data_IF_011783908232
#
_entry.id   IF_011783908232
#
_cell.length_a   1.000
_cell.length_b   1.000
_cell.length_c   1.000
_cell.angle_alpha   90.00
_cell.angle_beta   90.00
_cell.angle_gamma   90.00
#
_symmetry.space_group_name_H-M   'P 1'
#
loop_
_entity.id
_entity.type
_entity.pdbx_description
1 polymer ?
#
# COMPACT_ATOMS: atom_id res chain seq x y z
N UNK A 1 114.92 -55.71 -8.23
CA UNK A 1 113.84 -55.42 -9.35
C UNK A 1 112.67 -55.92 -9.38
N UNK A 2 112.40 -57.52 -9.24
CA UNK A 2 111.52 -58.19 -8.56
C UNK A 2 109.68 -57.74 -8.13
N UNK A 3 110.36 -57.80 -6.43
CA UNK A 3 109.73 -57.08 -5.36
C UNK A 3 108.97 -55.56 -5.67
N UNK A 4 109.93 -54.67 -6.65
CA UNK A 4 109.26 -53.41 -7.11
C UNK A 4 108.03 -53.56 -7.78
N UNK A 5 108.65 -54.42 -9.11
CA UNK A 5 107.45 -54.97 -9.87
C UNK A 5 106.24 -55.23 -9.46
N UNK A 6 106.45 -56.70 -8.43
CA UNK A 6 104.97 -57.49 -7.90
C UNK A 6 104.52 -56.10 -6.71
N UNK A 7 104.86 -54.86 -6.48
CA UNK A 7 104.26 -53.93 -5.69
C UNK A 7 103.65 -52.79 -6.89
N UNK A 8 104.21 -52.25 -8.09
CA UNK A 8 103.48 -51.88 -9.08
C UNK A 8 102.09 -52.82 -9.41
N UNK A 9 102.43 -53.86 -9.74
CA UNK A 9 101.28 -54.95 -10.16
C UNK A 9 100.15 -54.85 -9.08
N UNK A 10 100.37 -54.82 -7.46
CA UNK A 10 99.51 -54.55 -6.52
C UNK A 10 98.37 -53.52 -6.51
N UNK A 11 99.26 -52.38 -6.91
CA UNK A 11 99.14 -50.96 -6.55
C UNK A 11 97.67 -50.87 -7.87
N UNK A 12 98.63 -51.32 -9.28
CA UNK A 12 97.73 -51.10 -9.93
C UNK A 12 96.38 -51.84 -9.87
N UNK A 13 96.40 -53.05 -9.42
CA UNK A 13 94.71 -53.92 -9.34
C UNK A 13 94.36 -53.27 -8.50
N UNK A 14 94.72 -52.59 -7.53
CA UNK A 14 93.86 -52.01 -6.74
C UNK A 14 93.68 -50.58 -7.04
N UNK A 15 94.13 -49.81 -7.31
CA UNK A 15 93.77 -48.74 -8.61
C UNK A 15 92.92 -49.29 -9.59
N UNK A 16 92.76 -50.41 -10.05
CA UNK A 16 92.00 -50.53 -11.24
C UNK A 16 90.15 -51.01 -10.80
N UNK A 17 90.72 -51.92 -9.42
CA UNK A 17 89.65 -52.13 -8.65
C UNK A 17 88.90 -50.99 -7.77
N UNK A 18 89.46 -49.96 -7.36
CA UNK A 18 88.69 -48.56 -7.60
C UNK A 18 88.73 -47.80 -8.42
N UNK A 19 88.73 -48.00 -9.49
CA UNK A 19 88.25 -47.38 -10.67
C UNK A 19 87.05 -47.93 -11.52
N UNK A 20 86.96 -49.33 -11.07
CA UNK A 20 85.71 -50.05 -12.11
C UNK A 20 84.81 -49.67 -10.85
N UNK A 21 84.90 -49.58 -9.47
CA UNK A 21 83.72 -48.96 -8.53
C UNK A 21 83.77 -47.67 -9.02
N UNK A 22 83.89 -46.83 -9.31
CA UNK A 22 84.32 -45.22 -9.74
C UNK A 22 83.26 -45.36 -10.97
N UNK A 23 83.58 -46.38 -12.03
CA UNK A 23 82.59 -46.26 -13.21
C UNK A 23 81.15 -46.74 -12.98
N UNK A 24 80.92 -47.43 -11.66
CA UNK A 24 79.74 -48.41 -11.58
C UNK A 24 78.93 -47.12 -11.10
N UNK A 25 79.77 -46.55 -9.46
CA UNK A 25 79.08 -45.29 -8.94
C UNK A 25 78.46 -44.20 -10.14
N UNK A 26 79.11 -44.21 -11.24
CA UNK A 26 78.82 -42.69 -12.05
C UNK A 26 78.12 -43.77 -13.20
N UNK A 27 77.82 -44.79 -13.34
CA UNK A 27 76.82 -45.59 -14.24
C UNK A 27 75.14 -45.11 -13.33
N UNK A 28 75.50 -45.22 -12.54
CA UNK A 28 74.07 -45.42 -11.39
C UNK A 28 73.61 -43.98 -11.45
N UNK A 29 74.66 -42.93 -10.96
CA UNK A 29 74.36 -41.47 -10.70
C UNK A 29 73.54 -41.31 -12.54
N UNK A 30 74.15 -41.89 -13.13
CA UNK A 30 73.76 -41.45 -15.09
C UNK A 30 72.59 -41.94 -15.25
N UNK A 31 72.03 -43.46 -14.41
CA UNK A 31 71.03 -43.37 -14.69
C UNK A 31 69.67 -42.80 -13.52
N UNK A 32 70.32 -42.32 -12.59
CA UNK A 32 69.20 -41.38 -12.13
C UNK A 32 69.12 -40.31 -12.43
N UNK A 33 70.12 -39.21 -12.64
CA UNK A 33 70.05 -38.30 -13.45
C UNK A 33 69.15 -38.66 -14.65
N UNK A 34 68.98 -39.65 -16.00
CA UNK A 34 68.32 -39.68 -16.70
C UNK A 34 66.70 -39.71 -16.26
N UNK A 35 66.10 -40.27 -15.22
CA UNK A 35 65.23 -40.75 -14.68
C UNK A 35 64.74 -38.83 -13.80
N UNK A 36 65.45 -38.55 -13.16
CA UNK A 36 64.96 -36.70 -12.84
C UNK A 36 65.04 -36.18 -14.23
N UNK A 37 65.50 -36.44 -14.72
CA UNK A 37 65.27 -35.20 -16.38
C UNK A 37 63.50 -35.99 -17.32
N UNK A 38 63.49 -37.49 -17.04
CA UNK A 38 62.48 -37.49 -17.45
C UNK A 38 61.38 -37.30 -16.64
N UNK A 39 61.36 -36.88 -15.23
CA UNK A 39 60.35 -36.45 -14.26
C UNK A 39 60.06 -35.03 -14.55
N UNK A 40 61.18 -34.44 -15.05
CA UNK A 40 61.07 -32.96 -15.13
C UNK A 40 60.34 -32.39 -16.91
N UNK A 41 60.86 -33.11 -17.92
CA UNK A 41 59.88 -33.06 -18.84
C UNK A 41 58.68 -33.46 -18.63
N UNK A 42 57.91 -34.09 -18.12
CA UNK A 42 56.74 -34.50 -18.07
C UNK A 42 55.90 -33.79 -16.99
N UNK A 43 56.94 -32.81 -15.99
CA UNK A 43 56.43 -32.06 -15.12
C UNK A 43 56.10 -30.45 -16.10
N UNK A 44 57.07 -30.31 -16.80
CA UNK A 44 57.28 -29.01 -17.63
C UNK A 44 56.28 -29.21 -18.88
N UNK A 45 55.38 -30.46 -19.51
CA UNK A 45 54.55 -30.79 -20.00
C UNK A 45 53.56 -30.54 -19.22
N UNK A 46 52.88 -30.86 -18.16
CA UNK A 46 51.54 -30.48 -17.02
C UNK A 46 51.95 -29.29 -16.97
N UNK A 47 52.83 -28.61 -16.60
CA UNK A 47 53.03 -27.32 -16.01
C UNK A 47 52.35 -26.10 -17.45
N UNK A 48 52.93 -26.33 -18.76
CA UNK A 48 52.17 -26.20 -19.52
C UNK A 48 50.64 -26.31 -20.16
N UNK A 49 50.45 -27.48 -19.56
CA UNK A 49 48.63 -27.59 -19.86
C UNK A 49 48.32 -26.63 -18.27
N UNK A 50 48.50 -26.38 -17.86
CA UNK A 50 47.86 -25.31 -16.33
C UNK A 50 47.96 -23.81 -16.91
N UNK A 51 48.96 -23.34 -17.15
CA UNK A 51 49.49 -22.25 -17.88
C UNK A 51 48.22 -21.84 -19.25
N UNK A 52 47.80 -23.28 -19.90
CA UNK A 52 46.48 -23.01 -20.84
C UNK A 52 45.50 -22.81 -20.09
N UNK A 53 44.78 -23.75 -19.21
CA UNK A 53 44.22 -23.69 -18.10
C UNK A 53 43.48 -22.15 -17.65
N UNK A 54 44.83 -21.65 -17.04
CA UNK A 54 45.00 -20.42 -16.60
C UNK A 54 44.64 -19.43 -17.31
N UNK A 55 45.02 -19.22 -18.68
CA UNK A 55 44.72 -18.56 -19.74
C UNK A 55 43.03 -18.46 -20.23
N UNK A 56 42.45 -20.01 -20.08
CA UNK A 56 41.14 -19.79 -20.66
C UNK A 56 40.19 -19.03 -19.56
N UNK A 57 40.92 -19.71 -17.96
CA UNK A 57 40.24 -18.91 -16.78
C UNK A 57 39.83 -17.29 -17.10
N UNK A 58 41.24 -16.81 -17.14
CA UNK A 58 41.43 -15.37 -17.45
C UNK A 58 40.41 -14.50 -18.71
N UNK A 59 40.34 -15.11 -19.45
CA UNK A 59 39.37 -14.85 -20.69
C UNK A 59 38.14 -14.67 -19.74
N UNK A 60 37.60 -15.93 -19.12
CA UNK A 60 36.01 -16.04 -18.56
C UNK A 60 36.18 -15.00 -17.62
N UNK A 61 36.89 -14.89 -16.89
CA UNK A 61 36.90 -13.51 -15.31
C UNK A 61 36.80 -12.17 -16.23
N UNK A 62 37.45 -12.01 -17.33
CA UNK A 62 37.37 -11.00 -17.64
C UNK A 62 35.73 -9.99 -18.64
N UNK A 63 35.34 -11.26 -18.77
CA UNK A 63 33.70 -11.51 -19.70
C UNK A 63 33.02 -11.15 -18.57
N UNK A 64 33.20 -12.27 -17.35
CA UNK A 64 32.36 -11.81 -15.92
C UNK A 64 32.56 -10.76 -15.52
N UNK A 65 33.83 -10.00 -15.61
CA UNK A 65 33.91 -8.37 -14.56
C UNK A 65 33.10 -7.11 -15.63
N UNK A 66 32.78 -7.42 -17.16
CA UNK A 66 32.76 -6.51 -18.20
C UNK A 66 30.93 -6.84 -17.90
N UNK A 67 31.03 -7.91 -17.36
CA UNK A 67 28.76 -8.07 -17.49
C UNK A 67 28.57 -7.56 -16.45
N UNK A 68 29.64 -7.77 -15.07
CA UNK A 68 29.02 -6.82 -13.75
C UNK A 68 29.42 -5.51 -13.73
N UNK A 69 30.25 -4.82 -14.68
CA UNK A 69 30.54 -3.46 -14.86
C UNK A 69 29.08 -3.09 -15.31
N UNK A 70 28.56 -3.49 -16.53
CA UNK A 70 26.96 -2.79 -17.29
C UNK A 70 25.75 -3.26 -16.25
N UNK A 71 26.43 -4.38 -15.10
CA UNK A 71 24.17 -4.61 -14.04
C UNK A 71 24.76 -3.97 -13.27
N UNK A 72 26.14 -3.29 -13.03
CA UNK A 72 26.35 -2.08 -12.09
C UNK A 72 25.94 -1.11 -12.67
N UNK A 73 26.36 -0.74 -13.56
CA UNK A 73 25.48 0.61 -14.49
C UNK A 73 24.03 0.64 -14.40
N UNK A 74 23.48 -0.21 -15.09
CA UNK A 74 22.11 -0.32 -14.93
C UNK A 74 21.43 -0.44 -13.69
N UNK A 75 22.03 -1.23 -12.43
CA UNK A 75 21.81 -0.49 -11.16
C UNK A 75 21.60 0.42 -10.39
N UNK A 76 22.48 1.51 -11.53
CA UNK A 76 22.87 2.62 -10.17
C UNK A 76 21.31 3.56 -11.20
N UNK A 77 21.19 3.02 -12.53
CA UNK A 77 19.94 3.65 -13.29
C UNK A 77 18.92 3.34 -12.73
N UNK A 78 18.74 2.27 -12.05
CA UNK A 78 17.47 1.68 -11.89
C UNK A 78 17.23 2.33 -9.91
N UNK A 79 18.17 2.61 -9.38
CA UNK A 79 17.79 3.44 -8.15
C UNK A 79 18.03 4.72 -8.29
N UNK A 80 18.55 5.12 -9.34
CA UNK A 80 18.17 6.94 -9.70
C UNK A 80 16.68 7.19 -9.89
N UNK A 81 16.06 5.99 -10.48
CA UNK A 81 14.71 5.81 -11.18
C UNK A 81 13.94 5.23 -9.95
N UNK A 82 14.23 4.75 -9.23
CA UNK A 82 13.55 4.64 -7.91
C UNK A 82 13.22 5.59 -7.12
N UNK A 83 14.13 6.57 -6.54
CA UNK A 83 14.43 7.79 -5.83
C UNK A 83 13.52 8.68 -6.94
N UNK A 84 13.21 8.81 -7.86
CA UNK A 84 12.38 9.36 -8.41
C UNK A 84 10.86 9.47 -8.40
N UNK A 85 10.80 8.26 -8.67
CA UNK A 85 9.20 7.64 -8.36
C UNK A 85 8.84 7.65 -6.79
N UNK A 86 9.87 6.95 -5.72
CA UNK A 86 9.84 7.48 -4.06
C UNK A 86 9.47 9.15 -4.24
N UNK A 87 9.96 9.89 -4.14
CA UNK A 87 10.16 11.31 -4.28
C UNK A 87 8.36 11.82 -5.60
N UNK A 88 8.16 11.02 -5.81
CA UNK A 88 6.81 11.67 -6.37
C UNK A 88 5.36 11.29 -6.03
N UNK A 89 6.08 9.77 -5.41
CA UNK A 89 4.84 9.45 -4.62
C UNK A 89 4.59 10.33 -3.31
N UNK A 90 5.49 10.41 -2.94
CA UNK A 90 5.85 11.53 -1.20
C UNK A 90 4.98 12.70 -1.64
N UNK A 91 5.08 12.94 -2.93
CA UNK A 91 4.38 14.45 -3.70
C UNK A 91 3.09 14.20 -3.79
N UNK A 92 2.72 12.96 -4.10
CA UNK A 92 1.10 12.52 -3.89
C UNK A 92 0.67 12.26 -2.80
N UNK A 93 1.24 11.76 -1.93
CA UNK A 93 0.59 11.63 0.09
C UNK A 93 0.39 13.05 0.34
N UNK A 94 1.35 14.12 0.04
CA UNK A 94 0.85 15.56 0.63
C UNK A 94 -0.26 16.12 -0.29
N UNK A 95 -0.32 15.31 -1.70
CA UNK A 95 -1.63 16.22 -2.33
C UNK A 95 -2.87 16.01 -1.44
N UNK A 96 -2.91 14.26 -1.43
CA UNK A 96 -3.98 13.38 -0.43
C UNK A 96 -4.28 14.45 0.99
N UNK A 97 -2.86 14.75 1.52
CA UNK A 97 -3.84 15.41 2.82
C UNK A 97 -4.00 16.40 2.89
N UNK A 98 -3.66 17.33 1.83
CA UNK A 98 -4.17 18.65 1.31
C UNK A 98 -5.85 18.46 1.16
N UNK A 99 -6.05 17.54 -0.20
CA UNK A 99 -7.69 16.77 -0.34
C UNK A 99 -8.58 16.20 0.76
N UNK A 100 -7.80 15.70 1.52
CA UNK A 100 -8.56 15.56 3.03
C UNK A 100 -8.94 16.03 3.75
N UNK A 101 -8.37 17.57 3.92
CA UNK A 101 -8.40 18.84 4.69
C UNK A 101 -9.47 19.33 3.78
N UNK A 102 -9.47 19.40 2.61
CA UNK A 102 -10.57 20.26 2.05
C UNK A 102 -12.32 19.39 2.31
N UNK A 103 -11.73 18.22 1.92
CA UNK A 103 -13.04 17.22 2.82
C UNK A 103 -13.85 17.31 4.31
N UNK A 104 -12.73 17.29 4.80
CA UNK A 104 -12.77 17.91 6.20
C UNK A 104 -13.46 19.04 6.53
N UNK A 105 -13.47 20.32 5.72
CA UNK A 105 -14.24 21.00 5.96
C UNK A 105 -15.50 21.15 5.10
N UNK A 106 -15.97 20.08 3.97
CA UNK A 106 -16.94 20.13 3.18
C UNK A 106 -17.89 19.70 4.16
N UNK A 107 -17.30 18.62 4.73
CA UNK A 107 -18.12 17.73 5.84
C UNK A 107 -18.75 18.19 7.36
N UNK A 108 -17.77 19.47 7.73
CA UNK A 108 -17.96 20.34 9.11
C UNK A 108 -19.10 21.48 8.20
N UNK A 109 -19.20 21.64 7.22
CA UNK A 109 -20.47 22.63 6.39
C UNK A 109 -21.92 21.35 6.43
N UNK A 110 -21.81 20.66 5.72
CA UNK A 110 -22.77 19.67 5.62
C UNK A 110 -23.50 19.69 7.18
N UNK A 111 -22.61 19.00 8.30
CA UNK A 111 -23.05 18.99 9.52
C UNK A 111 -23.82 20.48 9.99
N UNK A 112 -23.49 21.79 9.62
CA UNK A 112 -24.00 22.89 9.65
C UNK A 112 -25.25 22.99 9.34
N UNK A 113 -25.50 22.68 7.98
CA UNK A 113 -26.52 22.32 7.16
C UNK A 113 -27.47 21.20 7.69
N UNK A 114 -27.44 20.12 8.05
CA UNK A 114 -27.84 19.11 9.05
C UNK A 114 -28.85 19.72 9.69
N UNK A 115 -27.93 20.53 10.72
CA UNK A 115 -28.65 21.05 12.34
C UNK A 115 -29.23 22.74 11.80
N UNK A 116 -29.32 23.23 11.07
CA UNK A 116 -30.23 24.33 10.41
C UNK A 116 -31.76 23.61 9.95
N UNK A 117 -31.56 21.89 8.83
CA UNK A 117 -32.71 21.88 8.62
C UNK A 117 -33.67 21.10 9.70
N UNK A 118 -32.90 20.49 10.59
CA UNK A 118 -33.32 19.80 11.94
C UNK A 118 -34.00 20.78 12.63
N UNK A 119 -33.88 22.55 12.93
CA UNK A 119 -33.97 23.42 13.41
C UNK A 119 -35.60 23.67 13.19
N UNK A 120 -35.00 24.05 11.45
CA UNK A 120 -36.32 24.49 10.77
C UNK A 120 -37.58 23.62 10.54
N UNK A 121 -36.95 22.23 10.58
CA UNK A 121 -38.37 20.96 10.77
C UNK A 121 -38.96 21.37 12.04
N UNK A 122 -38.38 21.38 13.33
CA UNK A 122 -38.98 21.71 14.18
C UNK A 122 -39.76 22.68 14.51
N UNK A 123 -39.29 23.93 13.84
CA UNK A 123 -40.19 24.68 13.61
C UNK A 123 -41.37 25.10 12.90
N UNK A 124 -41.41 24.23 11.74
CA UNK A 124 -42.77 23.71 10.89
C UNK A 124 -43.57 23.18 11.70
N UNK A 125 -42.97 21.99 13.02
CA UNK A 125 -43.47 20.97 13.80
C UNK A 125 -44.42 21.90 14.60
N UNK A 126 -44.01 23.02 15.19
CA UNK A 126 -45.01 24.33 16.00
C UNK A 126 -45.94 24.70 15.62
N UNK A 127 -45.57 25.14 13.82
CA UNK A 127 -46.56 26.09 13.28
C UNK A 127 -47.62 24.88 12.80
N UNK A 128 -47.66 23.38 12.47
CA UNK A 128 -48.61 22.68 12.83
C UNK A 128 -49.46 22.09 13.30
N UNK A 129 -49.27 22.29 14.85
CA UNK A 129 -49.55 22.10 16.04
C UNK A 129 -50.11 23.41 16.21
N UNK A 130 -50.02 24.51 15.87
CA UNK A 130 -51.00 25.26 15.79
C UNK A 130 -51.92 25.61 14.78
N UNK A 131 -52.15 25.38 13.56
CA UNK A 131 -52.88 24.94 12.51
C UNK A 131 -53.75 24.03 13.12
N UNK A 132 -53.24 22.65 13.26
CA UNK A 132 -53.54 21.81 14.18
C UNK A 132 -55.32 22.02 15.13
N UNK A 133 -54.56 22.93 15.92
CA UNK A 133 -55.67 23.49 16.77
C UNK A 133 -56.30 24.63 16.51
N UNK A 134 -56.50 25.24 15.38
CA UNK A 134 -57.15 26.13 14.60
C UNK A 134 -57.95 25.55 14.03
N UNK A 135 -58.18 24.49 13.44
CA UNK A 135 -58.44 23.33 12.74
C UNK A 135 -59.73 22.80 13.78
N UNK A 136 -59.29 22.09 14.91
CA UNK A 136 -60.06 21.68 15.71
C UNK A 136 -60.92 22.69 16.34
N UNK A 137 -60.82 23.83 16.73
CA UNK A 137 -61.63 25.07 17.03
C UNK A 137 -62.56 25.23 16.01
N UNK A 138 -61.85 25.64 14.94
CA UNK A 138 -62.92 25.80 13.73
C UNK A 138 -64.32 25.12 13.77
N UNK A 139 -63.81 23.51 13.46
CA UNK A 139 -64.66 22.56 13.78
C UNK A 139 -65.82 22.19 14.86
N UNK A 140 -64.87 22.88 16.15
CA UNK A 140 -66.20 22.96 17.03
C UNK A 140 -66.91 24.01 16.64
N UNK A 141 -66.64 25.15 16.46
CA UNK A 141 -67.31 26.11 16.18
C UNK A 141 -68.20 25.68 15.04
N UNK A 142 -67.92 25.80 13.97
CA UNK A 142 -68.75 24.57 13.04
C UNK A 142 -69.90 24.04 13.10
N UNK A 143 -69.89 22.86 14.31
CA UNK A 143 -70.73 22.36 14.65
C UNK A 143 -71.64 23.37 15.76
N UNK A 144 -71.26 24.05 16.47
CA UNK A 144 -72.38 24.51 17.29
C UNK A 144 -72.85 25.35 16.35
N UNK A 145 -72.56 25.84 15.14
CA UNK A 145 -73.54 26.81 14.14
C UNK A 145 -74.35 25.65 13.17
N UNK A 146 -73.91 24.47 13.23
CA UNK A 146 -74.53 23.41 12.48
C UNK A 146 -75.86 23.16 13.26
N UNK A 147 -75.71 23.11 14.69
CA UNK A 147 -77.03 22.93 15.98
C UNK A 147 -77.67 24.05 16.05
N UNK A 148 -77.40 25.24 16.13
CA UNK A 148 -77.94 26.55 15.78
C UNK A 148 -78.95 26.63 14.70
N UNK A 149 -78.29 26.10 13.62
CA UNK A 149 -79.18 26.68 12.20
C UNK A 149 -80.13 25.13 12.57
N UNK A 150 -80.16 23.85 13.04
CA UNK A 150 -80.83 23.10 12.54
C UNK A 150 -82.03 23.58 13.91
N UNK A 151 -81.57 24.23 14.91
CA UNK A 151 -82.50 25.01 16.08
C UNK A 151 -83.48 26.00 15.72
N UNK A 152 -83.09 26.83 14.22
CA UNK A 152 -83.75 27.87 13.60
C UNK A 152 -85.24 27.19 12.73
N UNK A 153 -84.59 25.77 12.79
CA UNK A 153 -85.64 25.46 11.90
C UNK A 153 -85.44 25.64 10.30
N UNK A 154 -86.90 26.14 9.63
CA UNK A 154 -86.64 26.61 7.68
C UNK A 154 -85.63 27.56 7.55
N UNK A 155 -85.41 28.25 8.35
CA UNK A 155 -84.98 30.19 8.61
C UNK A 155 -83.17 29.63 8.29
N UNK A 156 -83.24 28.26 9.01
CA UNK A 156 -81.95 28.12 9.40
C UNK A 156 -80.82 26.90 8.32
N UNK A 157 -82.17 26.71 7.19
CA UNK A 157 -81.60 25.35 6.32
C UNK A 157 -80.15 26.31 5.65
N UNK A 158 -79.90 27.37 5.28
CA UNK A 158 -78.84 27.64 4.16
C UNK A 158 -77.72 27.86 5.22
N UNK A 159 -77.72 28.75 6.50
CA UNK A 159 -76.72 28.39 7.36
C UNK A 159 -76.09 26.80 7.59
N UNK A 160 -76.90 25.73 7.91
CA UNK A 160 -76.87 24.52 8.36
C UNK A 160 -76.10 24.24 6.93
N UNK A 161 -76.08 24.55 5.78
CA UNK A 161 -74.76 23.65 4.47
C UNK A 161 -73.68 24.67 4.85
N UNK A 162 -73.65 25.89 5.04
CA UNK A 162 -72.53 26.54 5.19
C UNK A 162 -71.42 25.54 6.24
N UNK A 163 -72.66 26.05 7.30
CA UNK A 163 -71.78 25.03 8.42
C UNK A 163 -71.09 23.99 8.12
N UNK A 164 -71.85 23.01 7.85
CA UNK A 164 -71.67 21.40 7.23
C UNK A 164 -70.46 21.77 6.30
N UNK A 165 -69.96 22.47 5.46
CA UNK A 165 -69.22 22.65 4.55
C UNK A 165 -67.80 23.08 5.52
N UNK A 166 -67.64 23.92 6.14
CA UNK A 166 -66.52 25.02 7.11
C UNK A 166 -66.49 23.51 8.00
N UNK A 167 -67.48 22.45 9.00
CA UNK A 167 -66.80 21.46 9.22
C UNK A 167 -65.89 20.52 8.57
N UNK A 168 -66.30 20.19 7.38
CA UNK A 168 -65.29 19.16 6.38
C UNK A 168 -64.41 20.17 5.59
N UNK A 169 -64.47 21.21 5.81
CA UNK A 169 -62.85 21.94 5.66
C UNK A 169 -62.29 22.00 6.97
N UNK A 170 -62.13 21.88 8.07
CA UNK A 170 -61.89 21.65 9.22
C UNK A 170 -61.24 20.40 9.50
N UNK A 171 -62.09 19.50 9.41
CA UNK A 171 -61.43 18.01 9.31
C UNK A 171 -60.61 17.79 7.87
N UNK A 172 -60.83 18.44 6.91
CA UNK A 172 -59.73 18.10 5.50
C UNK A 172 -58.44 18.81 6.21
N UNK A 173 -58.57 20.16 6.97
CA UNK A 173 -57.31 21.00 7.03
C UNK A 173 -56.80 19.78 8.33
N UNK A 174 -57.25 19.24 9.13
CA UNK A 174 -56.50 18.68 10.22
C UNK A 174 -55.64 17.15 9.68
N UNK A 175 -56.53 16.76 9.14
CA UNK A 175 -55.79 15.18 7.96
C UNK A 175 -54.86 15.88 7.38
N UNK A 176 -54.71 16.97 6.71
CA UNK A 176 -53.34 17.15 5.80
C UNK A 176 -52.68 17.89 6.85
N UNK A 177 -52.36 18.54 8.04
CA UNK A 177 -51.90 19.14 8.62
C UNK A 177 -50.94 17.53 9.82
N UNK A 178 -51.82 16.69 9.95
CA UNK A 178 -51.52 15.70 10.42
C UNK A 178 -50.50 14.67 9.03
N UNK A 179 -50.97 14.52 7.65
CA UNK A 179 -50.01 14.17 6.59
C UNK A 179 -48.58 14.96 6.51
N UNK A 180 -48.24 16.28 6.81
CA UNK A 180 -47.46 16.68 6.67
C UNK A 180 -46.24 16.72 7.99
N UNK A 181 -47.47 16.45 8.77
CA UNK A 181 -46.45 16.23 10.47
C UNK A 181 -45.74 14.60 10.66
N UNK A 182 -46.22 13.61 9.61
CA UNK A 182 -45.72 12.50 9.17
C UNK A 182 -44.55 12.51 8.50
N UNK A 183 -44.35 13.37 7.31
CA UNK A 183 -43.48 14.10 6.21
C UNK A 183 -42.32 14.71 7.01
N UNK A 184 -42.26 15.60 7.93
CA UNK A 184 -41.46 16.22 8.77
C UNK A 184 -40.85 15.36 9.70
N UNK A 185 -41.57 14.50 10.45
CA UNK A 185 -40.93 13.36 11.20
C UNK A 185 -39.90 12.67 10.68
N UNK A 186 -40.13 12.26 9.10
CA UNK A 186 -39.73 11.11 8.37
C UNK A 186 -38.16 12.19 7.79
N UNK A 187 -38.94 13.29 7.20
CA UNK A 187 -37.09 14.37 6.97
C UNK A 187 -36.37 14.07 8.40
N UNK A 188 -37.09 14.83 9.51
CA UNK A 188 -35.69 14.72 10.70
C UNK A 188 -35.25 13.34 10.81
N UNK A 189 -36.19 12.34 10.85
CA UNK A 189 -34.97 10.79 11.05
C UNK A 189 -34.13 10.89 10.31
N UNK A 190 -34.27 11.24 8.64
CA UNK A 190 -33.30 11.39 8.14
C UNK A 190 -31.84 12.22 7.80
N UNK A 191 -32.71 13.09 8.40
CA UNK A 191 -31.10 14.29 8.75
C UNK A 191 -30.66 13.84 9.91
N UNK A 192 -31.33 13.78 10.71
CA UNK A 192 -29.99 12.93 12.30
C UNK A 192 -29.49 11.52 12.03
N UNK A 193 -30.25 10.89 10.66
CA UNK A 193 -29.25 9.65 10.06
C UNK A 193 -28.03 9.98 9.24
N UNK A 194 -28.28 11.35 8.57
CA UNK A 194 -27.06 11.68 7.62
C UNK A 194 -26.31 12.42 8.29
N UNK A 195 -26.52 12.97 9.84
CA UNK A 195 -25.82 13.58 10.39
C UNK A 195 -24.37 12.59 11.44
N UNK A 196 -24.89 11.51 11.77
CA UNK A 196 -24.08 9.86 12.10
C UNK A 196 -23.25 9.87 11.09
N UNK A 197 -23.90 9.35 9.86
CA UNK A 197 -23.18 8.96 8.79
C UNK A 197 -21.99 9.93 8.82
N UNK A 198 -22.23 11.78 8.78
CA UNK A 198 -21.02 12.25 8.41
C UNK A 198 -20.26 12.66 9.53
N UNK A 199 -20.32 12.02 10.71
CA UNK A 199 -19.77 11.84 11.77
C UNK A 199 -18.85 10.78 11.99
N UNK A 200 -18.78 9.30 11.45
CA UNK A 200 -18.50 8.41 11.09
C UNK A 200 -17.22 8.61 10.19
N UNK A 201 -17.54 9.62 9.10
CA UNK A 201 -17.17 9.94 8.37
C UNK A 201 -15.87 11.05 7.86
N UNK A 202 -15.83 11.61 9.52
CA UNK A 202 -15.09 13.02 9.83
C UNK A 202 -13.88 12.18 10.95
N UNK A 203 -14.24 10.86 11.45
CA UNK A 203 -13.48 10.14 12.30
C UNK A 203 -12.56 9.51 10.76
N UNK A 204 -13.06 8.84 10.22
CA UNK A 204 -12.63 8.24 8.89
C UNK A 204 -11.74 9.10 8.21
N UNK A 205 -11.59 10.19 8.20
CA UNK A 205 -11.04 11.27 7.54
C UNK A 205 -9.88 11.85 8.52
N UNK A 206 -9.87 11.83 9.90
CA UNK A 206 -9.00 12.68 11.02
C UNK A 206 -7.78 10.89 11.16
N UNK A 207 -8.06 10.13 11.10
CA UNK A 207 -7.64 8.73 10.85
C UNK A 207 -6.36 8.67 9.60
N UNK A 208 -7.35 9.22 8.17
CA UNK A 208 -6.80 9.10 7.03
C UNK A 208 -5.45 10.20 7.03
N UNK A 209 -5.92 11.41 7.57
CA UNK A 209 -5.17 12.53 7.53
C UNK A 209 -3.58 12.12 8.39
N UNK A 210 -4.05 11.34 9.48
CA UNK A 210 -2.70 10.75 10.63
C UNK A 210 -1.77 9.19 9.91
N UNK A 211 -2.60 8.94 9.25
CA UNK A 211 -1.65 7.93 7.83
C UNK A 211 -0.92 8.68 7.26
N UNK A 212 -1.47 9.58 6.70
CA UNK A 212 -0.56 10.60 5.25
C UNK A 212 0.41 11.37 6.04
N UNK A 213 0.22 12.04 7.02
CA UNK A 213 1.16 12.50 7.71
C UNK A 213 2.31 11.70 8.36
N UNK A 214 2.00 10.30 8.48
CA UNK A 214 3.41 9.48 9.36
C UNK A 214 4.57 9.06 7.77
N UNK A 215 3.22 8.77 6.74
CA UNK A 215 4.74 8.46 5.42
C UNK A 215 5.21 9.64 4.84
N UNK A 216 4.77 11.22 4.78
CA UNK A 216 5.57 12.26 4.44
C UNK A 216 6.94 12.27 5.69
#
# INVERSE_FOLDING_TARGET
MFAQTRNTVKTLNEFSGALMNNVKAMGETANEITLAFSQIAASVDSQAQSVNDINNSMFKSNDEILSVSEASTSMRELSSVTVDTSNQGNNEVDVLAEEFTKVGADIADTVTLMNALNEQTNQIGVILNAINEISSKTNLLALNAAIEAARAGENGKGFAVVADEVRKLADSSRQSTEEIALILNEVQGKAENATNKVHSMQNSFESSINVTKNVA
#
